data_IF_479786876752
#
_entry.id   IF_479786876752
#
_cell.length_a   1.000
_cell.length_b   1.000
_cell.length_c   1.000
_cell.angle_alpha   90.00
_cell.angle_beta   90.00
_cell.angle_gamma   90.00
#
_symmetry.space_group_name_H-M   'P 1'
#
loop_
_entity.id
_entity.type
_entity.pdbx_description
1 polymer ?
#
# COMPACT_ATOMS: atom_id res chain seq x y z
N UNK A 1 23.94 -10.04 -24.46
CA UNK A 1 23.16 -10.30 -22.73
C UNK A 1 22.34 -9.17 -22.28
N UNK A 2 20.96 -9.08 -22.72
CA UNK A 2 20.14 -8.52 -22.45
C UNK A 2 20.46 -7.98 -21.07
N UNK A 3 20.68 -7.12 -20.14
CA UNK A 3 20.72 -6.53 -18.89
C UNK A 3 18.70 -6.90 -18.37
N UNK A 4 18.84 -7.63 -17.53
CA UNK A 4 17.99 -7.95 -17.32
C UNK A 4 16.73 -6.62 -16.72
N UNK A 5 15.42 -6.72 -16.80
CA UNK A 5 14.49 -5.71 -16.96
C UNK A 5 14.60 -5.37 -15.88
N UNK A 6 15.28 -4.20 -15.12
CA UNK A 6 15.06 -3.91 -14.09
C UNK A 6 13.71 -2.39 -13.67
N UNK A 7 12.88 -2.48 -12.24
CA UNK A 7 12.17 -1.77 -12.28
C UNK A 7 12.07 -0.55 -10.96
N UNK A 8 11.81 0.17 -11.09
CA UNK A 8 11.78 1.33 -10.20
C UNK A 8 10.90 1.06 -9.43
N UNK A 9 10.72 0.62 -8.26
CA UNK A 9 9.85 0.79 -7.04
C UNK A 9 9.36 1.88 -6.06
N UNK A 10 8.39 2.22 -5.42
CA UNK A 10 8.68 3.51 -4.48
C UNK A 10 7.29 3.36 -4.25
N UNK A 11 7.64 2.74 -2.65
CA UNK A 11 6.37 2.47 -1.95
C UNK A 11 6.28 4.01 -0.86
N UNK A 12 5.34 4.81 -1.53
CA UNK A 12 4.58 6.28 -0.70
C UNK A 12 3.61 6.13 0.35
N UNK A 13 4.09 6.35 1.53
CA UNK A 13 3.37 6.14 2.85
C UNK A 13 2.91 7.83 3.35
N UNK A 14 2.67 7.67 4.23
CA UNK A 14 1.82 8.88 4.95
C UNK A 14 3.33 9.70 6.13
N UNK A 15 4.20 9.10 6.23
CA UNK A 15 5.07 9.17 6.94
C UNK A 15 6.57 9.01 6.29
N UNK A 16 6.49 8.75 5.11
CA UNK A 16 7.73 8.64 4.13
C UNK A 16 7.66 7.68 3.12
N UNK A 17 8.61 8.17 2.20
CA UNK A 17 8.41 7.79 0.98
C UNK A 17 10.20 6.97 0.44
N UNK A 18 9.74 6.07 0.13
CA UNK A 18 11.08 5.10 -0.19
C UNK A 18 10.72 4.51 -1.90
N UNK A 19 12.26 4.51 -2.03
CA UNK A 19 12.51 3.59 -3.36
C UNK A 19 13.32 2.99 -3.78
N UNK A 20 13.61 1.60 -4.72
CA UNK A 20 14.29 1.20 -4.40
C UNK A 20 14.99 0.42 -6.63
N UNK A 21 15.78 -0.06 -6.84
CA UNK A 21 15.73 -0.61 -8.31
C UNK A 21 16.03 -1.75 -7.63
N UNK A 22 14.88 -2.80 -8.50
CA UNK A 22 15.03 -4.60 -8.61
C UNK A 22 15.33 -5.00 -10.02
N UNK A 23 15.51 -6.04 -10.14
CA UNK A 23 15.54 -6.67 -11.67
C UNK A 23 14.21 -7.61 -10.94
N UNK A 24 14.30 -7.93 -12.20
CA UNK A 24 12.87 -8.85 -12.98
C UNK A 24 12.64 -10.45 -12.18
N UNK A 25 13.51 -10.76 -10.74
CA UNK A 25 13.64 -11.80 -10.02
C UNK A 25 13.55 -11.44 -8.65
N UNK A 26 13.28 -9.88 -8.72
CA UNK A 26 13.07 -9.20 -7.26
C UNK A 26 13.95 -8.72 -6.41
N UNK A 27 15.77 -8.96 -7.03
CA UNK A 27 17.26 -8.73 -6.35
C UNK A 27 17.23 -7.45 -6.24
N UNK A 28 17.30 -6.58 -5.17
CA UNK A 28 17.78 -5.65 -5.12
C UNK A 28 19.24 -4.60 -5.25
N UNK A 29 19.57 -4.22 -6.90
CA UNK A 29 20.51 -3.59 -7.20
C UNK A 29 21.33 -2.40 -6.52
N UNK A 30 21.09 -2.08 -5.37
CA UNK A 30 21.13 -0.58 -4.86
C UNK A 30 20.54 -0.77 -3.75
N UNK A 31 21.40 0.13 -2.37
CA UNK A 31 20.61 -0.10 -0.89
C UNK A 31 19.59 1.39 -1.40
N UNK A 32 18.18 0.87 -0.67
CA UNK A 32 16.88 1.91 -1.06
C UNK A 32 17.87 3.03 -0.62
N UNK A 33 16.79 4.59 -0.93
CA UNK A 33 17.12 5.67 -0.47
C UNK A 33 15.33 5.83 0.20
N UNK A 34 15.22 6.82 0.79
CA UNK A 34 13.75 7.09 1.62
C UNK A 34 14.31 8.67 2.11
N UNK A 35 13.21 9.42 2.23
CA UNK A 35 12.95 10.94 2.52
C UNK A 35 11.32 10.80 3.14
N UNK A 36 11.21 11.81 4.26
CA UNK A 36 10.06 12.25 5.19
C UNK A 36 9.23 12.50 4.05
N UNK A 37 7.76 12.27 3.75
CA UNK A 37 6.88 12.68 3.16
C UNK A 37 6.43 13.91 3.34
N UNK A 38 6.92 15.14 2.22
CA UNK A 38 6.99 16.45 1.96
C UNK A 38 5.41 17.56 2.44
N UNK A 39 4.80 17.35 3.30
CA UNK A 39 3.80 17.97 3.96
C UNK A 39 3.78 19.50 3.67
N UNK A 40 2.72 20.33 3.54
CA UNK A 40 1.54 19.77 2.52
C UNK A 40 2.05 19.07 1.22
N UNK A 41 1.70 18.11 0.87
CA UNK A 41 1.95 17.75 0.09
C UNK A 41 0.83 17.52 -1.51
N UNK A 42 0.63 18.98 -2.45
CA UNK A 42 0.41 18.57 -3.82
C UNK A 42 0.66 17.76 -4.44
N UNK A 43 0.00 17.04 -5.68
CA UNK A 43 0.29 16.29 -6.33
C UNK A 43 1.97 16.01 -7.14
N UNK A 44 2.08 17.38 -7.86
CA UNK A 44 3.23 18.01 -8.37
C UNK A 44 4.67 17.81 -7.41
N UNK A 45 4.43 18.08 -6.25
CA UNK A 45 5.46 17.95 -5.05
C UNK A 45 5.58 16.51 -4.57
N UNK A 46 4.95 15.14 -5.16
CA UNK A 46 5.04 14.09 -5.17
C UNK A 46 5.80 13.39 -5.84
N UNK A 47 5.36 13.71 -7.52
CA UNK A 47 5.96 13.79 -8.49
C UNK A 47 7.84 14.05 -8.70
N UNK A 48 7.60 15.49 -8.15
CA UNK A 48 9.43 15.90 -7.84
C UNK A 48 9.91 14.98 -6.99
N UNK A 49 9.50 14.58 -5.78
CA UNK A 49 10.16 14.20 -4.55
C UNK A 49 10.39 12.51 -5.05
N UNK A 50 9.09 11.37 -6.06
CA UNK A 50 9.89 10.57 -7.11
C UNK A 50 11.05 10.86 -7.73
N UNK A 51 10.80 11.53 -8.55
CA UNK A 51 11.96 12.01 -9.43
C UNK A 51 13.57 11.94 -8.78
N UNK A 52 13.22 12.82 -7.82
CA UNK A 52 14.69 13.29 -7.18
C UNK A 52 14.90 11.93 -6.04
N UNK A 53 14.23 11.11 -5.93
CA UNK A 53 14.64 9.75 -5.28
C UNK A 53 15.32 8.59 -6.78
N UNK A 54 14.53 8.91 -7.73
CA UNK A 54 14.95 8.15 -8.91
C UNK A 54 16.50 8.35 -9.29
N UNK A 55 16.86 9.66 -9.33
CA UNK A 55 18.55 10.00 -9.37
C UNK A 55 19.60 9.43 -8.76
N UNK A 56 18.83 9.15 -7.24
CA UNK A 56 20.09 8.67 -6.42
C UNK A 56 19.88 6.94 -6.94
N UNK A 57 19.33 6.10 -7.91
CA UNK A 57 18.99 5.17 -8.21
C UNK A 57 19.50 4.49 -9.17
N UNK A 58 20.07 3.01 -9.71
CA UNK A 58 20.30 2.68 -10.68
C UNK A 58 19.54 3.12 -11.79
N UNK A 59 19.61 2.94 -13.26
CA UNK A 59 18.33 3.44 -14.29
C UNK A 59 17.70 1.97 -13.94
N UNK A 60 16.32 2.72 -14.15
CA UNK A 60 15.16 1.67 -14.60
C UNK A 60 14.91 1.44 -15.92
N UNK A 61 14.06 0.59 -16.23
CA UNK A 61 12.91 0.37 -17.43
C UNK A 61 11.36 0.72 -17.45
N UNK A 62 11.00 0.87 -16.30
CA UNK A 62 9.72 0.91 -16.00
C UNK A 62 9.44 1.13 -14.75
N UNK A 63 8.61 1.91 -13.72
CA UNK A 63 8.68 2.19 -12.62
C UNK A 63 7.25 2.10 -12.18
N UNK A 64 7.21 1.36 -10.59
CA UNK A 64 5.72 1.14 -9.85
C UNK A 64 5.34 1.95 -8.43
N UNK A 65 4.70 2.39 -8.66
CA UNK A 65 4.45 3.78 -7.16
C UNK A 65 3.27 2.77 -6.71
N UNK A 66 3.17 2.64 -5.42
CA UNK A 66 2.56 2.22 -4.63
C UNK A 66 2.16 3.51 -3.70
N UNK A 67 1.06 4.07 -3.43
CA UNK A 67 0.01 5.12 -3.14
C UNK A 67 -0.47 5.00 -2.03
N UNK A 68 -0.65 5.59 -0.66
CA UNK A 68 -2.20 5.31 -0.24
C UNK A 68 -3.62 5.88 -1.29
N UNK A 69 -4.98 5.30 -0.63
CA UNK A 69 -5.99 6.10 -1.41
C UNK A 69 -6.53 5.45 -2.37
N UNK A 70 -7.62 5.60 -3.08
CA UNK A 70 -8.20 4.76 -4.09
C UNK A 70 -7.75 5.60 -5.60
N UNK A 71 -7.18 4.66 -6.36
CA UNK A 71 -7.29 4.90 -7.78
C UNK A 71 -7.93 3.88 -8.53
N UNK A 72 -8.12 4.59 -9.74
CA UNK A 72 -8.81 4.07 -10.91
C UNK A 72 -7.80 4.05 -12.42
N UNK A 73 -7.25 3.11 -12.56
CA UNK A 73 -6.05 2.97 -14.11
C UNK A 73 -5.29 4.30 -13.75
N UNK A 74 -4.48 4.52 -12.24
CA UNK A 74 -3.28 5.34 -12.51
C UNK A 74 -3.86 6.66 -12.20
N UNK A 75 -5.06 6.64 -12.26
CA UNK A 75 -5.51 8.31 -11.88
C UNK A 75 -6.70 8.10 -10.53
N UNK A 76 -5.99 9.29 -9.73
CA UNK A 76 -6.62 9.62 -8.03
C UNK A 76 -7.76 9.73 -8.16
N UNK A 77 -8.63 8.91 -7.49
CA UNK A 77 -10.35 9.21 -7.57
C UNK A 77 -10.32 10.17 -5.85
N UNK A 78 -9.30 9.53 -4.39
CA UNK A 78 -9.38 10.05 -3.12
C UNK A 78 -8.01 9.52 -2.47
N UNK A 79 -7.44 10.21 -1.70
CA UNK A 79 -6.45 10.06 -1.00
C UNK A 79 -6.59 10.59 0.33
N UNK A 80 -6.35 10.20 1.63
CA UNK A 80 -7.13 10.64 2.84
C UNK A 80 -5.81 10.99 3.32
N UNK A 81 -4.70 10.85 3.23
CA UNK A 81 -3.20 11.37 4.24
C UNK A 81 -2.71 12.23 3.16
N UNK A 82 -2.92 12.72 1.89
CA UNK A 82 -2.10 13.68 1.16
C UNK A 82 -2.97 15.12 0.69
N UNK A 83 -4.46 14.54 1.60
CA UNK A 83 -5.10 15.80 2.01
C UNK A 83 -4.83 17.01 2.96
N UNK A 84 -4.08 16.91 3.46
CA UNK A 84 -3.95 16.94 5.33
C UNK A 84 -2.52 18.20 5.36
N UNK A 85 -2.63 18.97 6.34
CA UNK A 85 -1.45 20.16 6.60
C UNK A 85 -0.07 19.16 6.70
N UNK A 86 0.21 18.50 7.52
CA UNK A 86 1.23 18.14 7.99
C UNK A 86 1.17 16.27 8.08
N UNK A 87 0.43 15.83 7.96
CA UNK A 87 0.18 14.53 8.01
C UNK A 87 -0.78 13.77 8.40
N UNK A 88 -1.33 12.56 8.39
CA UNK A 88 -2.25 11.51 8.94
C UNK A 88 -2.86 12.13 10.15
N UNK A 89 -4.03 12.58 10.25
CA UNK A 89 -5.14 12.63 10.88
C UNK A 89 -4.45 14.22 11.54
N UNK A 90 -3.95 14.89 10.44
CA UNK A 90 -4.12 16.39 10.96
C UNK A 90 -5.27 16.88 10.31
N UNK A 91 -5.25 18.87 9.95
CA UNK A 91 -6.28 18.95 9.39
C UNK A 91 -6.35 18.51 8.23
N UNK A 92 -7.24 18.37 6.86
CA UNK A 92 -7.50 18.16 5.58
C UNK A 92 -7.84 20.06 5.29
N UNK A 93 -6.91 20.08 4.35
CA UNK A 93 -6.75 21.65 3.59
C UNK A 93 -7.48 21.14 2.12
N UNK A 94 -8.74 22.43 1.74
CA UNK A 94 -9.43 22.19 1.03
C UNK A 94 -9.01 22.21 -0.53
N UNK A 95 -7.73 23.07 -0.43
CA UNK A 95 -7.20 22.98 -2.35
C UNK A 95 -6.28 21.73 -2.53
N UNK A 96 -5.96 21.04 -1.29
CA UNK A 96 -5.61 19.70 -1.92
C UNK A 96 -6.46 18.66 -2.56
N UNK A 97 -7.43 18.19 -1.83
CA UNK A 97 -8.41 18.19 -1.96
C UNK A 97 -8.89 17.74 -3.61
N UNK A 98 -9.02 19.46 -3.85
CA UNK A 98 -9.50 19.58 -5.24
C UNK A 98 -8.27 19.04 -6.30
N UNK A 99 -6.94 19.56 -5.68
CA UNK A 99 -5.83 18.68 -6.46
C UNK A 99 -5.59 17.42 -6.86
N UNK A 100 -5.67 16.81 -5.82
CA UNK A 100 -5.68 15.29 -6.53
C UNK A 100 -7.00 14.62 -6.76
N UNK A 101 -8.23 14.93 -6.73
CA UNK A 101 -8.79 14.67 -7.14
C UNK A 101 -9.05 14.63 -8.61
N UNK A 102 -9.48 13.44 -9.12
CA UNK A 102 -8.73 12.82 -10.88
C UNK A 102 -7.74 13.42 -11.63
N UNK A 103 -6.31 13.49 -10.47
CA UNK A 103 -5.24 13.95 -11.04
C UNK A 103 -4.42 12.47 -11.67
N UNK A 104 -4.26 12.86 -12.66
CA UNK A 104 -3.50 11.70 -13.38
C UNK A 104 -2.44 11.33 -12.69
N UNK A 105 -2.06 10.99 -12.06
CA UNK A 105 -0.75 10.00 -11.47
C UNK A 105 0.22 9.25 -12.32
N UNK A 106 -0.26 8.47 -12.94
CA UNK A 106 0.62 7.84 -14.17
C UNK A 106 1.21 8.70 -14.64
N UNK A 107 0.42 9.21 -15.50
CA UNK A 107 0.81 9.74 -17.07
C UNK A 107 1.70 11.29 -16.21
N UNK A 108 1.69 11.57 -15.30
CA UNK A 108 2.51 12.44 -14.22
C UNK A 108 3.97 12.12 -14.08
N UNK A 109 3.83 10.83 -13.84
CA UNK A 109 5.07 10.28 -13.84
C UNK A 109 6.26 9.68 -14.48
N UNK A 110 5.19 8.91 -15.66
CA UNK A 110 5.74 8.59 -17.25
C UNK A 110 6.21 9.97 -17.36
N UNK A 111 5.59 11.09 -17.21
CA UNK A 111 6.15 12.80 -18.19
C UNK A 111 7.37 12.74 -17.42
N UNK A 112 7.40 13.03 -16.32
CA UNK A 112 8.88 13.20 -15.15
C UNK A 112 10.03 12.34 -15.28
N UNK A 113 9.53 10.71 -15.36
CA UNK A 113 10.74 10.02 -15.60
C UNK A 113 10.82 9.51 -17.05
N UNK A 114 10.29 9.86 -18.06
CA UNK A 114 10.03 8.91 -19.31
C UNK A 114 10.07 7.62 -19.34
N UNK A 115 9.68 7.12 -17.91
CA UNK A 115 9.10 5.63 -18.46
C UNK A 115 8.10 5.04 -18.05
N UNK A 116 8.13 3.92 -18.96
CA UNK A 116 6.51 3.06 -18.31
C UNK A 116 6.00 3.19 -17.27
N UNK A 117 5.02 3.61 -16.56
CA UNK A 117 4.47 3.84 -14.81
C UNK A 117 3.15 3.29 -15.12
N UNK A 118 3.38 2.16 -13.62
CA UNK A 118 1.99 1.49 -12.95
C UNK A 118 1.99 2.18 -11.74
N UNK A 119 0.91 2.64 -11.81
CA UNK A 119 0.23 3.34 -10.33
C UNK A 119 -0.83 2.57 -9.90
N UNK A 120 -0.36 1.94 -8.03
CA UNK A 120 -1.50 1.08 -7.58
C UNK A 120 -1.77 1.69 -6.43
N UNK A 121 -2.81 1.22 -5.53
CA UNK A 121 -2.55 1.44 -3.92
C UNK A 121 -1.61 0.12 -3.52
N UNK A 122 -1.15 1.25 -2.14
CA UNK A 122 0.57 0.66 -1.51
C UNK A 122 0.13 -1.10 -1.24
N UNK A 123 -1.27 -1.16 -0.62
CA UNK A 123 -1.96 -2.47 -0.38
C UNK A 123 -1.90 -3.24 -1.24
N UNK A 124 -2.08 -2.69 -3.04
CA UNK A 124 -2.43 -3.58 -3.98
C UNK A 124 -0.68 -4.06 -4.47
N UNK A 125 0.17 -3.17 -4.01
CA UNK A 125 1.78 -3.67 -4.47
C UNK A 125 2.07 -4.59 -3.74
N UNK A 126 2.02 -4.30 -2.42
CA UNK A 126 2.29 -5.01 -1.25
C UNK A 126 1.69 -6.25 -1.65
N UNK A 127 0.21 -6.80 -1.64
CA UNK A 127 -0.24 -7.81 -2.17
C UNK A 127 0.34 -8.91 -3.30
N UNK A 128 0.67 -7.94 -4.30
CA UNK A 128 1.30 -8.66 -5.57
C UNK A 128 2.43 -9.34 -5.17
N UNK A 129 3.23 -8.68 -4.20
CA UNK A 129 4.12 -9.80 -3.79
C UNK A 129 4.41 -11.02 -2.78
N UNK A 130 2.89 -11.11 -2.44
CA UNK A 130 2.78 -12.33 -1.76
C UNK A 130 1.68 -13.46 -2.06
N UNK A 131 1.06 -12.66 -3.36
CA UNK A 131 -0.06 -13.86 -3.67
C UNK A 131 0.46 -14.75 -4.62
N UNK A 132 -0.32 -16.50 -4.18
CA UNK A 132 0.23 -17.16 -4.93
C UNK A 132 -0.57 -17.71 -6.15
N UNK A 133 -1.58 -16.72 -6.60
CA UNK A 133 -2.15 -16.74 -7.62
C UNK A 133 -3.80 -17.89 -7.61
N UNK A 134 -3.77 -18.18 -6.57
CA UNK A 134 -4.99 -19.50 -6.27
C UNK A 134 -5.87 -18.89 -5.24
N UNK A 135 -7.33 -18.80 -6.13
CA UNK A 135 -8.52 -19.05 -5.20
C UNK A 135 -8.77 -17.62 -5.04
N UNK A 136 -9.32 -17.11 -3.93
CA UNK A 136 -9.65 -15.56 -3.79
C UNK A 136 -8.78 -15.17 -2.62
N UNK A 137 -7.69 -14.89 -3.15
CA UNK A 137 -6.70 -14.07 -1.82
C UNK A 137 -6.80 -12.65 -1.19
N UNK A 138 -6.83 -12.26 -0.13
CA UNK A 138 -6.91 -10.71 0.25
C UNK A 138 -5.69 -10.99 1.19
N UNK A 139 -5.13 -9.27 0.88
CA UNK A 139 -3.82 -8.61 1.70
C UNK A 139 -5.12 -7.76 2.60
N UNK A 140 -4.39 -7.89 3.99
CA UNK A 140 -4.71 -6.23 4.71
C UNK A 140 -3.66 -6.14 5.14
N UNK A 141 -3.22 -4.80 5.01
CA UNK A 141 -1.91 -4.10 5.62
C UNK A 141 -2.33 -2.98 6.84
N UNK A 142 -1.34 -3.37 8.20
CA UNK A 142 -1.75 -2.62 8.95
C UNK A 142 -0.51 -1.91 9.21
N UNK A 143 -1.08 -0.87 9.25
CA UNK A 143 -0.23 0.51 9.56
C UNK A 143 -0.96 1.91 9.97
N UNK A 144 -0.30 2.76 9.14
CA UNK A 144 -0.94 4.11 9.98
C UNK A 144 -2.57 4.15 10.00
N UNK A 145 -2.62 3.15 8.91
CA UNK A 145 -4.23 3.11 8.91
C UNK A 145 -4.46 1.16 8.41
N UNK A 146 -5.57 0.99 7.78
CA UNK A 146 -6.06 -0.09 7.43
C UNK A 146 -5.41 -0.73 5.65
N UNK A 147 -4.76 -0.73 4.64
CA UNK A 147 -5.11 -1.45 3.45
C UNK A 147 -5.56 -2.14 3.34
N UNK A 148 -5.74 -2.42 2.19
CA UNK A 148 -6.41 -3.78 1.56
C UNK A 148 -6.15 -3.69 -0.13
N UNK A 149 -6.44 -5.28 -0.39
CA UNK A 149 -6.72 -5.55 -1.69
C UNK A 149 -6.96 -6.75 -1.90
N UNK A 150 -7.77 -7.31 -3.03
CA UNK A 150 -8.23 -8.88 -3.09
C UNK A 150 -7.46 -9.06 -4.48
N UNK A 151 -7.46 -10.41 -4.40
CA UNK A 151 -7.21 -11.12 -5.42
C UNK A 151 -8.03 -12.11 -5.99
N UNK A 152 -7.56 -12.29 -7.31
CA UNK A 152 -9.22 -13.75 -8.06
C UNK A 152 -8.39 -14.52 -8.90
N UNK A 153 -7.93 -15.50 -8.54
CA UNK A 153 -6.85 -16.34 -9.39
C UNK A 153 -6.08 -15.54 -10.01
N UNK A 154 -5.11 -14.86 -8.74
CA UNK A 154 -3.99 -13.88 -9.35
C UNK A 154 -3.94 -13.11 -10.07
N UNK A 155 -5.57 -12.58 -10.50
CA UNK A 155 -5.84 -11.30 -10.89
C UNK A 155 -6.15 -10.10 -9.61
N UNK A 156 -5.89 -8.81 -10.30
CA UNK A 156 -5.54 -7.62 -9.27
C UNK A 156 -7.89 -7.40 -9.59
N UNK A 157 -8.49 -7.43 -7.95
CA UNK A 157 -9.38 -6.82 -8.21
C UNK A 157 -9.52 -5.91 -8.09
N UNK A 158 -11.02 -5.00 -8.29
CA UNK A 158 -11.08 -3.79 -8.26
C UNK A 158 -11.11 -3.05 -6.27
N UNK A 159 -9.87 -2.22 -6.44
CA UNK A 159 -10.30 -1.14 -5.58
C UNK A 159 -11.21 -1.01 -4.01
N UNK A 160 -11.83 -1.46 -3.49
CA UNK A 160 -12.29 -1.15 -2.50
C UNK A 160 -12.08 -0.37 -1.45
N UNK A 161 -12.04 1.00 -0.94
CA UNK A 161 -11.22 1.27 0.25
C UNK A 161 -11.87 1.07 1.61
N UNK A 162 -11.61 0.05 2.18
CA UNK A 162 -12.28 -0.42 3.16
C UNK A 162 -11.60 0.09 4.59
N UNK A 163 -10.72 1.26 4.62
CA UNK A 163 -9.93 1.58 5.82
C UNK A 163 -11.30 2.75 6.11
N UNK A 164 -12.28 3.22 5.16
CA UNK A 164 -12.74 3.90 5.53
C UNK A 164 -14.75 3.54 5.43
N UNK A 165 -14.52 2.54 5.78
CA UNK A 165 -16.06 1.50 6.15
C UNK A 165 -16.10 1.58 7.63
N UNK A 166 -17.40 1.63 7.84
CA UNK A 166 -17.53 1.97 9.14
C UNK A 166 -17.53 0.59 10.14
N UNK A 167 -17.09 0.44 11.17
CA UNK A 167 -16.57 -0.78 11.68
C UNK A 167 -17.69 -0.84 13.10
N UNK A 168 -17.57 0.28 13.87
CA UNK A 168 -18.06 -0.06 15.25
C UNK A 168 -18.36 1.38 15.77
N UNK A 169 -19.49 1.95 16.64
CA UNK A 169 -19.44 3.30 17.15
C UNK A 169 -19.25 4.47 16.53
N UNK A 170 -19.56 4.87 15.08
CA UNK A 170 -19.13 5.65 13.98
C UNK A 170 -17.72 5.74 13.71
N UNK A 171 -17.16 4.16 14.59
CA UNK A 171 -15.28 4.71 14.02
C UNK A 171 -15.56 4.07 12.20
N UNK A 172 -14.70 4.37 11.58
CA UNK A 172 -14.06 3.68 10.81
C UNK A 172 -13.28 2.48 10.87
N UNK A 173 -12.76 1.45 9.75
CA UNK A 173 -11.39 0.47 10.25
C UNK A 173 -9.86 1.22 10.44
N UNK A 174 -10.06 2.58 10.13
CA UNK A 174 -8.93 3.26 10.36
C UNK A 174 -8.62 3.35 11.67
N UNK A 175 -9.86 4.13 12.16
CA UNK A 175 -9.68 4.76 13.81
C UNK A 175 -10.20 4.20 14.28
N UNK A 176 -10.06 2.02 14.64
CA UNK A 176 -10.49 1.26 15.11
C UNK A 176 -9.74 0.63 15.35
N UNK A 177 -8.47 0.21 14.18
CA UNK A 177 -7.54 -0.32 14.14
C UNK A 177 -5.84 0.38 13.66
N UNK A 178 -6.04 1.30 13.23
CA UNK A 178 -4.96 1.62 13.05
C UNK A 178 -3.79 2.45 14.03
N UNK A 179 -2.56 2.87 13.72
CA UNK A 179 -1.30 3.25 14.48
C UNK A 179 -1.68 3.83 15.60
N UNK A 180 -2.50 4.83 15.64
CA UNK A 180 -2.74 5.72 16.91
C UNK A 180 -3.71 4.89 17.89
N UNK A 181 -4.59 3.71 17.84
CA UNK A 181 -5.62 3.03 18.35
C UNK A 181 -4.09 1.83 19.32
N UNK A 182 -3.36 1.66 18.21
CA UNK A 182 -2.37 0.16 18.47
C UNK A 182 -1.46 1.45 19.68
N UNK A 183 -1.32 2.31 20.07
CA UNK A 183 -0.46 3.06 20.46
C UNK A 183 -1.35 3.33 21.97
N UNK A 184 -2.43 3.79 21.43
CA UNK A 184 -3.18 4.32 22.78
C UNK A 184 -4.21 2.72 23.46
N UNK A 185 -3.72 2.00 22.87
CA UNK A 185 -4.37 0.69 23.51
C UNK A 185 -3.20 -0.50 24.07
N UNK A 186 -2.50 -0.21 23.61
CA UNK A 186 -1.48 -1.06 23.86
C UNK A 186 -1.61 -2.51 22.77
N UNK A 187 -0.25 -3.24 22.43
CA UNK A 187 -0.46 -4.55 21.85
C UNK A 187 -0.94 -5.80 21.61
N UNK A 188 -1.28 -6.05 22.72
CA UNK A 188 -2.42 -7.13 23.56
C UNK A 188 -3.87 -6.56 23.37
N UNK A 189 -4.37 -5.73 23.56
CA UNK A 189 -5.62 -4.88 23.54
C UNK A 189 -5.96 -4.71 22.32
N UNK A 190 -4.80 -4.21 21.29
CA UNK A 190 -5.12 -3.78 19.71
C UNK A 190 -5.32 -5.12 19.28
N UNK A 191 -4.27 -5.62 19.06
CA UNK A 191 -4.64 -7.39 18.80
C UNK A 191 -5.91 -7.88 18.61
N UNK A 192 -6.78 -7.93 19.85
CA UNK A 192 -8.32 -8.27 19.96
C UNK A 192 -8.77 -7.46 19.10
N UNK A 193 -8.52 -6.11 18.94
CA UNK A 193 -9.43 -5.56 17.91
C UNK A 193 -9.29 -5.84 16.41
N UNK A 194 -7.85 -6.26 16.13
CA UNK A 194 -7.53 -6.84 14.83
C UNK A 194 -8.32 -8.39 14.74
N UNK A 195 -7.94 -9.14 15.41
CA UNK A 195 -9.24 -10.30 15.35
C UNK A 195 -10.76 -9.83 14.84
N UNK A 196 -10.93 -9.30 15.59
CA UNK A 196 -12.40 -8.82 15.66
C UNK A 196 -12.72 -8.64 14.20
N UNK A 197 -12.01 -7.83 13.79
CA UNK A 197 -11.94 -7.23 11.91
C UNK A 197 -11.98 -8.47 11.33
N UNK A 198 -10.85 -9.01 11.61
CA UNK A 198 -11.00 -10.42 10.52
C UNK A 198 -11.73 -11.28 10.38
N UNK A 199 -11.94 -11.51 11.76
CA UNK A 199 -13.88 -12.73 12.13
C UNK A 199 -15.04 -11.68 11.68
N UNK A 200 -15.12 -10.47 11.20
CA UNK A 200 -16.20 -9.57 10.77
C UNK A 200 -15.76 -9.61 9.03
N UNK A 201 -14.98 -9.44 8.78
CA UNK A 201 -14.82 -9.79 6.83
C UNK A 201 -14.50 -10.79 6.80
N UNK A 202 -13.97 -11.87 7.25
CA UNK A 202 -14.32 -13.37 7.07
C UNK A 202 -15.42 -13.99 6.02
N UNK A 203 -16.93 -13.71 6.90
CA UNK A 203 -17.77 -14.18 6.36
C UNK A 203 -18.13 -13.21 4.79
N UNK A 204 -17.66 -11.59 4.89
CA UNK A 204 -17.80 -11.06 3.30
C UNK A 204 -16.91 -11.19 2.61
N UNK A 205 -16.03 -12.13 2.52
CA UNK A 205 -15.38 -11.52 1.54
C UNK A 205 -14.76 -13.81 1.35
N UNK A 206 -15.00 -14.43 2.13
CA UNK A 206 -15.19 -15.75 2.20
C UNK A 206 -13.72 -15.96 1.43
N UNK A 207 -12.56 -15.81 2.05
CA UNK A 207 -11.14 -15.47 1.05
C UNK A 207 -10.71 -17.08 1.38
N UNK A 208 -10.00 -17.85 0.06
CA UNK A 208 -9.23 -18.86 0.52
C UNK A 208 -7.54 -18.89 1.39
N UNK A 209 -7.60 -17.53 1.02
CA UNK A 209 -5.75 -16.87 2.15
C UNK A 209 -6.12 -15.52 2.78
N UNK A 210 -5.53 -14.80 3.37
CA UNK A 210 -5.73 -14.17 4.29
C UNK A 210 -4.08 -13.59 4.46
N UNK A 211 -3.49 -12.70 3.73
CA UNK A 211 -2.37 -11.88 4.32
C UNK A 211 -2.53 -10.72 4.95
N UNK A 212 -1.32 -10.68 6.19
CA UNK A 212 -1.73 -9.52 7.20
C UNK A 212 -0.22 -8.96 7.20
N UNK A 213 0.09 -7.86 6.54
CA UNK A 213 1.04 -7.19 5.95
C UNK A 213 1.24 -5.80 6.82
N UNK A 214 1.58 -5.09 6.55
CA UNK A 214 2.60 -3.58 6.67
C UNK A 214 3.26 -3.66 8.30
N UNK A 215 3.72 -2.76 8.78
CA UNK A 215 4.72 -2.69 9.68
C UNK A 215 4.17 -2.86 11.22
N UNK A 216 2.78 -3.09 11.19
CA UNK A 216 2.33 -3.44 12.90
C UNK A 216 1.66 -4.70 12.77
N UNK A 217 1.69 -5.59 11.51
CA UNK A 217 1.52 -7.24 11.37
C UNK A 217 2.18 -7.76 12.62
N UNK A 218 3.24 -7.72 12.63
CA UNK A 218 4.33 -8.34 13.49
C UNK A 218 4.03 -7.91 15.13
N UNK A 219 3.29 -6.82 15.70
CA UNK A 219 2.97 -6.44 16.46
C UNK A 219 1.46 -7.54 17.31
N UNK A 220 0.79 -8.41 16.49
CA UNK A 220 -0.22 -9.01 16.53
C UNK A 220 0.41 -9.99 17.51
N UNK A 221 -0.39 -9.85 18.55
CA UNK A 221 0.36 -10.92 19.75
C UNK A 221 0.21 -12.41 19.38
N UNK A 222 1.33 -13.55 19.76
CA UNK A 222 0.89 -14.56 19.12
C UNK A 222 -0.25 -15.10 20.03
N UNK A 223 -0.76 -15.38 20.99
CA UNK A 223 -1.80 -15.71 21.70
C UNK A 223 -3.55 -15.49 19.96
N UNK A 224 -3.74 -14.04 19.99
CA UNK A 224 -4.48 -13.97 19.07
C UNK A 224 -4.21 -14.62 17.58
N UNK A 225 -2.67 -14.30 17.19
CA UNK A 225 -2.65 -14.39 16.10
C UNK A 225 -2.84 -16.63 15.62
N UNK A 226 -3.25 -17.13 16.78
CA UNK A 226 -2.82 -18.93 17.13
C UNK A 226 -4.90 -18.98 16.84
N UNK A 227 -5.22 -17.66 16.99
CA UNK A 227 -7.02 -18.15 17.04
C UNK A 227 -7.72 -17.46 15.49
N UNK A 228 -6.53 -16.80 14.42
CA UNK A 228 -7.42 -16.51 13.44
C UNK A 228 -7.28 -17.11 12.36
N UNK A 229 -7.13 -18.85 12.38
CA UNK A 229 -6.91 -19.84 11.53
C UNK A 229 -5.81 -19.81 10.34
N UNK A 230 -5.91 -21.31 10.01
CA UNK A 230 -4.49 -21.56 9.11
C UNK A 230 -4.44 -21.05 7.67
N UNK A 231 -5.32 -20.09 7.88
CA UNK A 231 -5.70 -19.45 6.13
C UNK A 231 -5.31 -18.43 6.37
N UNK A 232 -4.49 -17.57 7.53
CA UNK A 232 -4.00 -16.39 7.73
C UNK A 232 -3.06 -16.70 7.98
N UNK A 233 -2.05 -15.74 7.08
CA UNK A 233 -0.49 -15.58 6.88
C UNK A 233 0.15 -14.37 7.47
N UNK A 234 0.89 -14.01 8.40
CA UNK A 234 1.56 -12.91 8.54
C UNK A 234 2.66 -13.02 7.41
N UNK A 235 3.12 -11.73 6.45
CA UNK A 235 3.67 -11.24 5.40
C UNK A 235 5.08 -10.53 6.28
N UNK A 236 6.60 -10.36 5.06
CA UNK A 236 6.90 -9.19 5.85
C UNK A 236 6.95 -7.91 5.02
N UNK A 237 7.08 -7.02 5.85
CA UNK A 237 6.94 -5.63 5.26
C UNK A 237 7.91 -5.49 3.66
N UNK A 238 9.02 -6.04 3.82
CA UNK A 238 9.62 -5.98 1.95
C UNK A 238 8.71 -7.08 1.10
N UNK A 239 7.90 -7.50 1.16
CA UNK A 239 6.83 -8.03 0.27
C UNK A 239 6.21 -6.31 -0.77
N UNK A 240 6.08 -5.81 -0.16
CA UNK A 240 5.66 -4.00 -1.22
C UNK A 240 6.99 -3.75 -2.04
N UNK A 241 8.08 -4.02 -1.46
CA UNK A 241 9.33 -3.72 -2.88
C UNK A 241 8.92 -4.61 -3.41
N UNK A 242 9.11 -6.05 -3.41
CA UNK A 242 8.62 -7.06 -4.17
C UNK A 242 7.86 -6.74 -5.35
N UNK A 243 6.34 -6.75 -4.61
CA UNK A 243 5.40 -6.27 -5.13
C UNK A 243 5.47 -5.32 -6.14
N UNK A 244 6.40 -4.39 -6.26
CA UNK A 244 6.87 -3.07 -7.21
C UNK A 244 6.85 -3.90 -8.63
N UNK A 245 7.89 -5.08 -8.49
CA UNK A 245 8.22 -5.62 -9.94
C UNK A 245 6.66 -6.67 -10.36
N UNK A 246 6.38 -7.50 -9.02
CA UNK A 246 5.43 -8.61 -9.49
C UNK A 246 3.88 -7.67 -10.29
N UNK A 247 3.85 -6.91 -9.71
CA UNK A 247 2.34 -6.03 -10.36
C UNK A 247 2.47 -6.18 -11.84
N UNK A 248 3.69 -5.74 -12.44
CA UNK A 248 3.80 -5.87 -13.96
C UNK A 248 3.17 -7.38 -13.96
N UNK A 249 3.03 -8.30 -13.44
CA UNK A 249 2.55 -9.55 -14.30
C UNK A 249 0.82 -9.70 -13.49
N UNK A 250 0.38 -9.03 -13.00
CA UNK A 250 -0.74 -9.16 -12.54
C UNK A 250 -1.74 -8.63 -14.20
N UNK A 251 -2.85 -9.63 -14.04
CA UNK A 251 -3.42 -9.13 -14.75
C UNK A 251 -4.67 -8.24 -13.87
N UNK A 252 -5.09 -7.15 -14.43
CA UNK A 252 -5.81 -5.97 -13.90
C UNK A 252 -7.30 -6.28 -14.63
N UNK A 253 -8.36 -6.57 -13.37
CA UNK A 253 -9.79 -6.92 -14.15
C UNK A 253 -10.60 -5.89 -14.36
#
# INVERSE_FOLDING_TARGET
>A
VESPLATLAVDCGGGGIKASVLDSAGTMHAQPVRTATPYPLPPARLVATIASLAEQLPRAQRVTVGMPGMLRHGVVVATPHYVTRSGPRTRVLPELVLHWSGFDMRGAVEEALALPALVLNDAEVHGAGVVAGAGLEMIVTLGTGLGNAVFDGGALAPHVELSQGPVRWGLTYDDYIGEHERLRLGDAQWSRRVRKVVEALRPMYMWDRLYLGGGNSRRISPQVLARLGDDVVIVPNSAGIIGGVRAWDLRVR
#
